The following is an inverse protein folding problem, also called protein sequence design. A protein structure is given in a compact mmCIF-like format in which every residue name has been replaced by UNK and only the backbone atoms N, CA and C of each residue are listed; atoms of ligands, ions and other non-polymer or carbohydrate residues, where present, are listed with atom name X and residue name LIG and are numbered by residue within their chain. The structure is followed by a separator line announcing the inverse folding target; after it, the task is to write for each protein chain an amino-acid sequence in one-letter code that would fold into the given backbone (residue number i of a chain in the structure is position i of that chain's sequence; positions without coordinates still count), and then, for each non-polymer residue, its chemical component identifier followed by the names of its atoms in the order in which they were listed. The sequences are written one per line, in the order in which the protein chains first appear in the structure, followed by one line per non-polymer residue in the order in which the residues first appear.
data_IF_725459970485
#
_entry.id   IF_725459970485
#
_cell.length_a   1.000
_cell.length_b   1.000
_cell.length_c   1.000
_cell.angle_alpha   90.00
_cell.angle_beta   90.00
_cell.angle_gamma   90.00
#
_symmetry.space_group_name_H-M   'P 1'
#
loop_
_entity.id
_entity.type
_entity.pdbx_description
1 polymer ?
#
# COMPACT_ATOMS: atom_id res chain seq x y z
N UNK A 1 -8.78 5.48 9.67
CA UNK A 1 -7.99 5.53 11.36
C UNK A 1 -8.87 6.14 12.13
N UNK A 2 -9.06 7.37 12.36
CA UNK A 2 -9.68 8.07 13.64
C UNK A 2 -11.10 7.08 14.05
N UNK A 3 -11.80 7.28 12.87
CA UNK A 3 -13.19 6.48 13.26
C UNK A 3 -13.08 5.09 13.38
N UNK A 4 -12.31 4.32 13.00
CA UNK A 4 -11.92 3.01 13.59
C UNK A 4 -11.61 2.58 14.59
N UNK A 5 -10.80 3.74 15.60
CA UNK A 5 -9.91 3.77 16.73
C UNK A 5 -11.33 4.21 17.73
N UNK A 6 -12.14 5.51 17.20
CA UNK A 6 -13.43 5.31 18.24
C UNK A 6 -14.15 4.67 18.32
N UNK A 7 -14.56 3.90 17.73
CA UNK A 7 -15.43 2.30 17.36
C UNK A 7 -14.91 1.27 18.16
N UNK A 8 -13.46 1.44 18.39
CA UNK A 8 -12.81 0.38 19.18
C UNK A 8 -12.67 0.97 20.24
N UNK A 9 -12.46 2.17 21.04
CA UNK A 9 -12.66 2.58 22.13
C UNK A 9 -10.95 3.15 22.16
N UNK A 10 -10.17 3.06 21.60
CA UNK A 10 -8.76 2.96 21.53
C UNK A 10 -8.04 4.94 21.11
N UNK A 11 -7.41 5.12 21.75
CA UNK A 11 -6.35 6.19 21.72
C UNK A 11 -5.82 6.85 20.32
N UNK A 12 -6.21 7.75 19.31
CA UNK A 12 -5.37 7.91 18.40
C UNK A 12 -4.18 8.85 18.25
N UNK A 13 -3.35 8.42 18.12
CA UNK A 13 -1.98 9.20 17.95
C UNK A 13 -1.67 9.16 16.26
N UNK A 14 -1.85 10.74 15.57
CA UNK A 14 -1.32 10.79 14.07
C UNK A 14 0.43 10.76 14.62
N UNK A 15 1.18 10.32 14.30
CA UNK A 15 2.76 10.38 13.98
C UNK A 15 3.34 11.05 12.31
N UNK A 16 4.58 11.62 12.67
CA UNK A 16 5.11 11.67 11.06
C UNK A 16 6.52 11.10 10.80
N UNK A 17 6.21 10.46 10.16
CA UNK A 17 7.72 9.38 9.31
C UNK A 17 8.61 9.69 8.34
N UNK A 18 9.94 10.04 8.15
CA UNK A 18 10.81 10.52 7.34
C UNK A 18 11.62 9.54 6.35
N UNK A 19 10.66 8.95 5.98
CA UNK A 19 11.00 7.38 5.15
C UNK A 19 11.55 8.15 3.78
N UNK A 20 11.23 9.22 3.17
CA UNK A 20 11.49 9.95 2.15
C UNK A 20 12.90 10.91 1.74
N UNK A 21 13.43 10.68 2.83
CA UNK A 21 14.05 11.70 3.58
C UNK A 21 15.70 10.68 3.41
N UNK A 22 14.95 9.34 3.50
CA UNK A 22 16.14 8.04 3.43
C UNK A 22 16.80 7.66 2.18
N UNK A 23 17.75 7.28 1.43
CA UNK A 23 18.34 7.51 0.40
C UNK A 23 17.90 5.84 -0.18
N UNK A 24 18.29 4.84 0.89
CA UNK A 24 17.83 3.40 0.54
C UNK A 24 16.37 3.20 0.47
N UNK A 25 15.51 4.38 1.00
CA UNK A 25 14.09 4.12 0.24
C UNK A 25 13.93 4.62 -0.95
N UNK A 26 14.54 5.86 -1.22
CA UNK A 26 14.24 6.97 -2.43
C UNK A 26 14.91 5.64 -3.62
N UNK A 27 16.04 4.48 -3.75
CA UNK A 27 16.56 4.22 -4.56
C UNK A 27 15.66 3.40 -4.77
N UNK A 28 14.30 2.66 -3.79
CA UNK A 28 13.49 2.18 -4.52
C UNK A 28 13.60 0.26 -5.17
N UNK A 29 14.78 -0.35 -3.88
CA UNK A 29 15.39 -1.29 -4.00
C UNK A 29 14.07 -2.53 -3.67
N UNK A 30 14.78 -3.48 -3.94
CA UNK A 30 13.50 -4.77 -3.83
C UNK A 30 13.62 -4.74 -2.02
N UNK A 31 14.27 -4.10 -1.21
CA UNK A 31 14.04 -3.71 0.21
C UNK A 31 13.22 -2.51 0.55
N UNK A 32 12.97 -1.91 -0.25
CA UNK A 32 12.46 -0.57 0.23
C UNK A 32 11.22 -0.67 1.31
N UNK A 33 10.69 -1.57 1.44
CA UNK A 33 9.60 -1.93 1.99
C UNK A 33 10.37 -1.97 3.64
N UNK A 34 11.76 -2.72 3.86
CA UNK A 34 12.40 -2.76 5.17
C UNK A 34 12.51 -1.07 5.13
N UNK A 35 13.31 -0.44 4.58
CA UNK A 35 13.84 0.92 5.06
C UNK A 35 12.52 1.69 5.87
N UNK A 36 11.44 1.62 4.73
CA UNK A 36 9.94 2.21 5.13
C UNK A 36 9.69 1.89 6.39
N UNK A 37 9.93 0.38 6.73
CA UNK A 37 9.49 -0.24 7.98
C UNK A 37 10.06 0.34 9.45
N UNK A 38 11.49 0.53 8.79
CA UNK A 38 12.64 0.49 9.68
C UNK A 38 12.20 2.08 10.67
N UNK A 39 12.07 3.10 9.46
CA UNK A 39 11.68 4.32 10.16
C UNK A 39 10.31 4.34 11.14
N UNK A 40 9.10 3.63 10.22
CA UNK A 40 8.18 3.70 10.93
C UNK A 40 8.34 3.11 12.38
N UNK A 41 8.91 2.15 12.06
CA UNK A 41 9.26 1.04 13.99
C UNK A 41 9.60 2.06 14.85
N UNK A 42 11.38 2.53 14.01
CA UNK A 42 11.81 3.70 15.17
C UNK A 42 11.20 4.74 15.49
N UNK A 43 10.04 5.19 14.71
CA UNK A 43 9.24 6.32 15.35
C UNK A 43 8.11 6.09 16.07
N UNK A 44 7.56 4.76 16.11
CA UNK A 44 6.69 4.15 17.06
C UNK A 44 7.04 3.88 18.11
N UNK A 45 8.76 3.30 18.59
CA UNK A 45 9.38 3.01 19.60
C UNK A 45 9.74 4.35 20.52
N UNK A 46 9.59 5.31 19.98
CA UNK A 46 9.48 6.96 20.77
C UNK A 46 8.23 7.16 21.31
N UNK A 47 7.47 7.02 20.35
CA UNK A 47 5.77 6.50 20.95
C UNK A 47 5.65 6.01 21.60
N UNK A 48 6.18 4.31 22.06
CA UNK A 48 5.57 3.76 23.07
C UNK A 48 6.45 4.41 24.32
N UNK A 49 7.86 4.65 24.64
CA UNK A 49 8.26 5.40 25.26
C UNK A 49 7.44 6.23 26.28
N UNK A 50 7.44 7.46 25.60
CA UNK A 50 6.83 8.60 25.87
C UNK A 50 5.14 7.78 26.41
N UNK A 51 4.95 6.36 25.82
CA UNK A 51 3.49 6.05 26.82
C UNK A 51 3.79 5.23 28.14
N UNK A 52 5.21 5.12 28.34
CA UNK A 52 5.37 4.13 29.53
C UNK A 52 5.51 2.65 29.22
N UNK A 53 5.56 2.32 27.81
CA UNK A 53 5.47 1.00 27.34
C UNK A 53 6.47 0.65 26.45
N UNK A 54 7.50 -0.57 26.48
CA UNK A 54 7.87 -1.25 25.63
C UNK A 54 7.44 -1.96 24.44
N UNK A 55 6.16 -2.37 24.51
CA UNK A 55 5.14 -2.94 23.29
C UNK A 55 4.79 -2.03 22.61
N UNK A 56 5.52 -2.81 20.90
CA UNK A 56 4.65 -2.22 19.74
C UNK A 56 4.21 -3.21 19.33
N UNK A 57 2.86 -3.17 18.43
CA UNK A 57 2.29 -4.95 17.96
C UNK A 57 1.74 -4.08 16.65
N UNK A 58 1.93 -5.12 15.75
CA UNK A 58 1.86 -5.08 14.30
C UNK A 58 0.67 -6.59 13.71
N UNK A 59 -0.72 -5.45 13.17
CA UNK A 59 -1.46 -6.55 12.31
C UNK A 59 -0.95 -7.49 11.24
N UNK A 60 0.04 -8.13 11.35
CA UNK A 60 0.60 -8.97 10.44
C UNK A 60 -0.10 -10.11 10.91
N UNK A 61 -0.68 -10.79 10.06
CA UNK A 61 -1.53 -12.23 9.98
C UNK A 61 -0.75 -13.47 9.26
N UNK A 62 -1.40 -14.93 9.63
CA UNK A 62 -0.53 -15.95 8.97
C UNK A 62 -0.34 -15.95 7.92
N UNK A 63 -1.64 -15.34 6.79
CA UNK A 63 -1.24 -15.37 5.39
C UNK A 63 -0.17 -14.55 4.69
N UNK A 64 0.05 -13.76 6.07
CA UNK A 64 1.48 -12.37 5.26
C UNK A 64 2.31 -13.06 5.16
N UNK A 65 3.06 -14.57 6.44
CA UNK A 65 4.41 -15.29 6.22
C UNK A 65 4.80 -15.76 4.80
N UNK A 66 3.99 -16.30 3.71
CA UNK A 66 3.95 -16.86 2.92
C UNK A 66 4.60 -15.83 1.71
N UNK A 67 4.64 -14.67 1.97
CA UNK A 67 4.96 -13.60 1.42
C UNK A 67 6.11 -12.72 0.77
N UNK A 68 6.84 -12.32 0.04
CA UNK A 68 7.56 -12.07 0.33
C UNK A 68 7.61 -10.45 0.99
N UNK A 69 8.14 -10.32 2.43
CA UNK A 69 7.73 -9.29 3.09
C UNK A 69 8.79 -8.96 3.80
N UNK A 70 10.07 -8.07 3.04
CA UNK A 70 11.17 -7.73 3.81
C UNK A 70 10.76 -6.70 4.80
N UNK A 71 9.14 -5.62 5.19
CA UNK A 71 8.92 -4.87 6.16
C UNK A 71 9.12 -6.35 7.11
N UNK A 72 8.96 -7.52 7.40
CA UNK A 72 8.91 -8.52 8.54
C UNK A 72 10.15 -8.98 9.45
N UNK A 73 11.26 -8.02 8.52
CA UNK A 73 12.20 -8.72 8.72
C UNK A 73 12.87 -7.36 9.25
N UNK A 74 12.53 -5.76 8.99
CA UNK A 74 12.69 -4.93 9.79
C UNK A 74 11.27 -4.64 11.60
N UNK A 75 10.52 -5.33 11.45
CA UNK A 75 9.71 -5.52 12.51
C UNK A 75 10.33 -6.46 13.39
N UNK A 76 10.95 -7.54 12.79
CA UNK A 76 11.91 -8.16 13.80
C UNK A 76 13.05 -7.78 14.77
N UNK A 77 13.57 -6.87 13.47
CA UNK A 77 14.81 -6.30 14.30
C UNK A 77 14.50 -5.25 15.64
N UNK A 78 13.53 -4.57 15.29
CA UNK A 78 12.82 -3.66 16.45
C UNK A 78 12.18 -4.32 17.19
N UNK A 79 11.70 -5.67 17.61
CA UNK A 79 11.12 -6.15 18.74
C UNK A 79 9.62 -6.33 18.71
N UNK A 80 9.03 -5.44 17.37
CA UNK A 80 7.88 -5.60 16.96
C UNK A 80 6.82 -6.69 16.95
N UNK A 81 6.04 -6.97 17.74
CA UNK A 81 5.13 -8.41 18.40
C UNK A 81 4.13 -8.52 17.36
N UNK A 82 3.67 -9.57 16.67
CA UNK A 82 2.58 -9.88 15.81
C UNK A 82 1.41 -10.67 16.80
N UNK A 83 0.46 -10.38 17.44
CA UNK A 83 -0.44 -11.05 17.91
C UNK A 83 -0.86 -11.93 17.13
N UNK A 84 -1.47 -11.33 16.24
CA UNK A 84 -2.50 -12.74 15.36
C UNK A 84 -1.77 -13.40 14.52
N UNK A 85 -0.28 -13.53 14.16
CA UNK A 85 0.54 -14.56 13.85
C UNK A 85 0.97 -15.24 15.01
N UNK A 86 1.09 -14.65 16.26
CA UNK A 86 1.41 -15.52 17.79
C UNK A 86 0.11 -16.71 17.60
N UNK A 87 -1.10 -16.20 17.50
CA UNK A 87 -2.15 -17.01 17.55
C UNK A 87 -2.66 -18.07 16.71
N UNK A 88 -1.77 -17.67 15.12
CA UNK A 88 -2.11 -18.34 13.84
C UNK A 88 -3.21 -17.78 13.46
N UNK A 89 -3.94 -16.89 13.55
CA UNK A 89 -4.92 -16.15 12.76
C UNK A 89 -4.74 -15.74 11.45
N UNK A 90 -5.54 -16.80 10.33
CA UNK A 90 -5.35 -16.17 9.05
C UNK A 90 -6.23 -14.95 8.42
N UNK A 91 -5.97 -14.42 7.76
CA UNK A 91 -6.43 -13.09 7.03
C UNK A 91 -8.20 -13.52 6.92
N UNK A 92 -9.15 -14.81 6.96
CA UNK A 92 -10.04 -15.02 6.79
C UNK A 92 -10.72 -14.95 8.75
N UNK A 93 -9.98 -15.30 9.18
CA UNK A 93 -10.78 -15.36 10.53
C UNK A 93 -10.38 -13.87 11.36
N UNK A 94 -9.65 -12.85 10.79
CA UNK A 94 -9.62 -11.77 11.13
C UNK A 94 -10.34 -11.23 10.72
N UNK A 95 -10.70 -11.15 9.33
CA UNK A 95 -12.11 -10.79 8.70
C UNK A 95 -13.40 -10.86 9.85
N UNK A 96 -13.81 -12.18 10.17
CA UNK A 96 -14.53 -12.34 11.05
C UNK A 96 -14.70 -12.28 12.22
N UNK A 97 -13.97 -11.94 12.77
CA UNK A 97 -13.42 -11.26 13.86
C UNK A 97 -13.72 -10.14 14.30
N UNK A 98 -13.06 -9.41 12.73
CA UNK A 98 -13.90 -7.91 12.79
C UNK A 98 -15.20 -7.72 12.76
N UNK A 99 -15.98 -8.35 12.00
CA UNK A 99 -17.23 -8.43 11.65
C UNK A 99 -18.32 -9.28 12.82
N UNK A 100 -17.90 -9.47 13.24
CA UNK A 100 -18.55 -9.81 15.15
C UNK A 100 -18.34 -9.19 15.94
N UNK A 101 -16.99 -8.30 15.73
CA UNK A 101 -16.70 -7.32 16.78
C UNK A 101 -17.59 -5.85 16.46
N UNK A 102 -18.07 -5.73 14.85
CA UNK A 102 -18.34 -4.85 14.03
C UNK A 102 -17.57 -3.62 13.79
N UNK A 103 -16.50 -4.13 13.51
CA UNK A 103 -15.23 -3.09 12.91
C UNK A 103 -15.74 -2.58 11.89
N UNK A 104 -15.55 -1.43 11.80
CA UNK A 104 -16.18 -1.23 10.26
C UNK A 104 -15.33 -1.39 8.73
N UNK A 105 -14.58 -1.87 8.94
CA UNK A 105 -12.79 -1.93 7.79
C UNK A 105 -12.68 -3.68 7.84
N UNK A 106 -13.88 -4.50 8.38
CA UNK A 106 -13.69 -6.07 8.24
C UNK A 106 -14.01 -6.46 6.45
N UNK A 107 -14.63 -5.21 5.17
CA UNK A 107 -14.36 -5.95 4.04
C UNK A 107 -13.64 -4.86 3.74
N UNK A 108 -12.40 -4.17 4.35
CA UNK A 108 -12.02 -3.16 3.36
C UNK A 108 -10.34 -3.78 2.68
N UNK A 109 -10.61 -3.80 1.47
CA UNK A 109 -9.50 -4.42 0.16
C UNK A 109 -7.91 -3.89 1.14
N UNK A 110 -7.11 -5.26 0.50
CA UNK A 110 -5.90 -4.42 1.36
C UNK A 110 -5.47 -3.65 0.48
N UNK A 111 -4.64 -2.42 1.12
CA UNK A 111 -4.27 -1.31 0.18
C UNK A 111 -2.78 -1.22 0.26
N UNK A 112 -2.16 -1.78 -0.60
CA UNK A 112 -0.56 -1.73 -0.85
C UNK A 112 -0.30 0.27 -0.88
N UNK A 113 1.29 0.17 -0.44
CA UNK A 113 1.57 1.55 -0.61
C UNK A 113 1.77 2.57 -1.91
N UNK A 114 1.71 3.38 -1.89
CA UNK A 114 1.45 4.08 -3.21
C UNK A 114 2.84 4.01 -3.62
N UNK A 115 4.38 3.64 -3.08
CA UNK A 115 5.41 3.24 -3.77
C UNK A 115 5.46 2.12 -4.27
N UNK A 116 4.59 0.74 -4.26
CA UNK A 116 4.82 -0.49 -5.10
C UNK A 116 4.12 0.49 -6.51
N UNK A 117 3.74 0.89 -6.98
CA UNK A 117 3.63 1.91 -8.36
C UNK A 117 4.58 2.15 -9.02
N UNK A 118 5.84 2.45 -7.94
CA UNK A 118 6.81 2.65 -9.18
C UNK A 118 7.48 1.67 -9.14
N UNK A 119 7.70 1.19 -10.49
CA UNK A 119 9.05 0.30 -10.99
C UNK A 119 10.27 0.08 -9.87
N UNK A 120 10.70 -0.93 -9.72
CA UNK A 120 11.72 -1.20 -8.68
C UNK A 120 13.00 -1.01 -9.88
N UNK A 121 13.73 -0.03 -8.73
CA UNK A 121 15.14 0.75 -9.16
C UNK A 121 14.71 2.14 -10.35
N UNK A 122 13.51 2.08 -10.40
CA UNK A 122 12.85 3.61 -10.15
C UNK A 122 13.31 4.81 -9.04
N UNK A 123 13.79 5.44 -8.93
CA UNK A 123 13.44 6.57 -8.14
C UNK A 123 12.22 7.06 -7.26
N UNK A 124 12.38 6.65 -6.07
CA UNK A 124 11.46 7.66 -5.39
C UNK A 124 11.13 8.74 -5.56
N UNK A 125 10.49 9.33 -5.47
CA UNK A 125 9.84 11.34 -4.95
C UNK A 125 8.82 11.57 -4.38
N UNK A 126 8.62 12.24 -3.51
CA UNK A 126 7.74 13.08 -3.45
C UNK A 126 5.98 13.37 -4.37
N UNK A 127 7.08 14.25 -5.31
CA UNK A 127 6.67 14.35 -6.40
C UNK A 127 5.92 13.33 -7.36
N UNK A 128 6.32 12.20 -7.79
CA UNK A 128 6.27 10.84 -8.05
C UNK A 128 5.10 10.30 -7.33
N UNK A 129 5.23 9.89 -5.73
CA UNK A 129 4.12 9.59 -4.75
C UNK A 129 2.66 10.73 -5.10
N UNK A 130 2.80 11.92 -5.22
CA UNK A 130 1.74 12.43 -5.40
C UNK A 130 0.99 12.49 -6.62
N UNK A 131 1.84 11.94 -7.38
CA UNK A 131 1.37 12.17 -8.96
C UNK A 131 0.35 11.06 -9.01
N UNK A 132 1.43 9.49 -8.30
CA UNK A 132 0.18 8.45 -8.49
C UNK A 132 -1.02 8.06 -7.51
N UNK A 133 -0.93 8.98 -6.63
CA UNK A 133 -1.80 9.52 -5.75
C UNK A 133 -3.29 10.00 -6.52
N UNK A 134 -2.85 10.98 -7.18
CA UNK A 134 -3.66 11.92 -8.04
C UNK A 134 -4.17 11.05 -9.34
N UNK A 135 -3.60 10.10 -9.62
CA UNK A 135 -3.82 9.16 -10.56
C UNK A 135 -4.96 8.20 -10.40
N UNK A 136 -4.43 7.31 -9.49
CA UNK A 136 -5.54 6.69 -8.52
C UNK A 136 -6.91 7.34 -8.38
N UNK A 137 -6.88 8.64 -7.63
CA UNK A 137 -8.18 9.14 -7.60
C UNK A 137 -8.91 9.64 -8.52
N UNK A 138 -8.23 9.92 -9.66
CA UNK A 138 -8.92 10.11 -10.84
C UNK A 138 -9.94 9.03 -11.16
N UNK A 139 -8.89 7.80 -11.34
CA UNK A 139 -9.39 6.27 -11.74
C UNK A 139 -10.87 6.09 -11.10
N UNK A 140 -10.67 6.73 -9.59
CA UNK A 140 -11.53 5.89 -8.60
C UNK A 140 -12.91 7.18 -8.92
N UNK A 141 -12.43 8.54 -8.86
CA UNK A 141 -13.85 9.19 -9.00
C UNK A 141 -14.38 9.10 -10.45
N UNK A 142 -13.96 8.37 -11.46
CA UNK A 142 -14.39 7.42 -12.35
C UNK A 142 -15.26 6.60 -12.28
N UNK A 143 -15.31 5.84 -10.96
CA UNK A 143 -16.27 4.97 -10.31
C UNK A 143 -15.25 3.44 -10.80
N UNK A 144 -13.87 3.65 -10.79
CA UNK A 144 -13.27 1.99 -10.82
C UNK A 144 -12.79 2.22 -8.98
N UNK A 145 -13.92 1.14 -8.82
CA UNK A 145 -13.56 0.75 -7.46
C UNK A 145 -12.00 0.57 -7.10
N UNK A 146 -11.38 -1.00 -8.17
CA UNK A 146 -10.00 -1.18 -7.70
C UNK A 146 -9.45 -1.06 -9.11
N UNK A 147 -7.71 0.08 -8.45
CA UNK A 147 -7.48 0.39 -10.08
C UNK A 147 -6.09 0.59 -9.34
N UNK A 148 -4.94 0.72 -10.29
CA UNK A 148 -3.96 1.23 -10.27
C UNK A 148 -2.99 1.90 -11.48
N UNK A 149 -2.20 2.88 -10.65
CA UNK A 149 -1.33 3.28 -12.24
C UNK A 149 0.10 3.23 -11.45
N UNK A 150 0.89 2.24 -12.53
CA UNK A 150 1.90 2.17 -12.58
C UNK A 150 2.60 3.32 -13.50
N UNK A 151 3.87 3.48 -12.25
CA UNK A 151 5.27 4.34 -13.92
C UNK A 151 6.11 3.34 -14.02
N UNK A 152 6.48 3.82 -15.10
CA UNK A 152 7.59 3.34 -16.22
C UNK A 152 8.38 4.41 -16.86
N UNK A 153 8.72 5.33 -15.97
CA UNK A 153 9.67 6.36 -16.48
C UNK A 153 8.50 7.28 -16.76
N UNK A 154 8.45 7.88 -18.12
CA UNK A 154 7.34 8.29 -18.29
C UNK A 154 6.10 7.75 -19.24
N UNK A 155 5.98 7.06 -18.54
CA UNK A 155 4.56 5.95 -19.15
C UNK A 155 3.75 5.66 -17.18
N UNK A 156 2.85 5.97 -17.66
CA UNK A 156 1.55 5.65 -16.66
C UNK A 156 0.68 4.41 -17.29
N UNK A 157 1.27 2.99 -16.64
CA UNK A 157 -0.04 2.08 -16.91
C UNK A 157 -0.98 2.11 -16.37
N UNK A 158 -1.75 1.91 -16.42
CA UNK A 158 -3.19 1.48 -16.02
C UNK A 158 -3.78 0.38 -15.96
N UNK A 159 -3.63 -0.25 -14.31
CA UNK A 159 -4.22 -1.97 -13.91
C UNK A 159 -6.17 -1.10 -13.59
N UNK A 160 -6.92 -1.80 -14.17
CA UNK A 160 -8.31 -2.07 -13.56
C UNK A 160 -9.07 -3.85 -13.26
N UNK A 161 -9.84 -3.79 -12.73
CA UNK A 161 -10.19 -5.55 -12.81
C UNK A 161 -10.33 -5.60 -14.18
N UNK A 162 -10.07 -6.80 -14.48
CA UNK A 162 -10.61 -7.31 -16.36
C UNK A 162 -11.56 -7.40 -16.22
N UNK A 163 -12.69 -7.26 -15.35
CA UNK A 163 -14.46 -6.98 -16.18
C UNK A 163 -14.79 -5.53 -16.48
N UNK A 164 -13.75 -4.70 -15.96
CA UNK A 164 -14.05 -3.58 -16.28
C UNK A 164 -13.25 -2.51 -17.55
N UNK A 165 -12.05 -3.63 -18.01
CA UNK A 165 -11.40 -3.55 -19.10
C UNK A 165 -12.31 -2.85 -20.12
N UNK A 166 -13.26 -3.27 -20.40
CA UNK A 166 -14.42 -2.52 -21.68
C UNK A 166 -14.53 -1.72 -21.61
N UNK A 167 -14.98 -1.07 -20.48
CA UNK A 167 -15.80 0.25 -19.83
C UNK A 167 -14.17 1.15 -20.14
N UNK A 168 -13.42 0.80 -19.68
CA UNK A 168 -12.06 1.71 -19.46
C UNK A 168 -11.99 1.64 -21.10
N UNK A 169 -11.79 0.92 -21.59
CA UNK A 169 -11.40 1.35 -22.87
C UNK A 169 -12.56 2.05 -23.96
N UNK A 170 -13.55 2.83 -23.58
CA UNK A 170 -14.72 3.31 -24.09
C UNK A 170 -14.02 5.18 -24.45
N UNK A 171 -14.53 5.63 -25.57
CA UNK A 171 -14.07 6.52 -25.84
C UNK A 171 -13.94 7.80 -24.94
N UNK A 172 -15.16 7.62 -24.58
CA UNK A 172 -15.32 9.00 -23.20
C UNK A 172 -15.13 8.77 -22.28
N UNK A 173 -14.75 7.55 -21.86
CA UNK A 173 -13.59 7.14 -20.25
C UNK A 173 -12.57 7.63 -20.37
N UNK A 174 -11.91 6.53 -21.80
CA UNK A 174 -10.73 6.64 -22.40
C UNK A 174 -10.05 8.08 -22.54
N UNK A 175 -10.66 8.76 -23.08
CA UNK A 175 -10.38 10.51 -23.34
C UNK A 175 -10.14 11.14 -22.13
N UNK A 176 -10.86 11.05 -20.69
CA UNK A 176 -10.56 11.80 -19.69
C UNK A 176 -9.64 10.63 -18.73
N UNK A 177 -8.83 9.63 -19.17
CA UNK A 177 -7.80 9.10 -18.23
C UNK A 177 -6.78 9.77 -18.77
N UNK A 178 -6.42 9.84 -20.58
CA UNK A 178 -5.87 10.27 -21.08
C UNK A 178 -5.43 11.79 -20.86
N UNK A 179 -6.47 12.28 -20.70
CA UNK A 179 -6.21 13.97 -20.64
C UNK A 179 -5.77 14.00 -19.24
N UNK A 180 -5.81 13.69 -18.11
CA UNK A 180 -5.67 13.92 -16.72
C UNK A 180 -4.40 12.85 -16.59
N UNK A 181 -4.01 11.95 -16.63
CA UNK A 181 -2.71 11.18 -16.41
C UNK A 181 -1.68 12.47 -17.56
N UNK A 182 -2.03 12.81 -18.51
CA UNK A 182 -1.38 13.63 -19.33
C UNK A 182 -0.76 14.76 -18.84
N UNK A 183 -1.88 15.76 -18.13
CA UNK A 183 -1.84 16.66 -17.50
C UNK A 183 -1.05 16.60 -15.94
N UNK A 184 -0.86 14.98 -15.69
CA UNK A 184 -0.08 15.22 -14.33
C UNK A 184 1.22 15.18 -14.95
N UNK A 185 1.67 14.82 -15.82
CA UNK A 185 3.44 14.99 -16.44
C UNK A 185 3.38 13.73 -17.23
N UNK A 186 2.19 12.34 -17.10
CA UNK A 186 3.05 11.55 -18.05
C UNK A 186 2.93 11.65 -19.63
N UNK A 187 3.93 11.13 -20.39
CA UNK A 187 4.07 10.92 -21.87
C UNK A 187 2.79 10.18 -22.48
N UNK A 188 3.15 8.81 -21.65
CA UNK A 188 2.41 7.67 -22.64
C UNK A 188 1.38 7.27 -21.12
N UNK A 189 0.62 6.73 -21.89
CA UNK A 189 -0.96 6.32 -21.03
C UNK A 189 -1.38 5.12 -21.40
N UNK A 190 -1.14 3.98 -21.25
CA UNK A 190 -1.38 2.27 -21.41
C UNK A 190 -2.32 2.20 -20.28
N UNK A 191 -2.54 1.14 -21.06
CA UNK A 191 -3.54 -0.02 -20.44
C UNK A 191 -2.79 -1.63 -20.26
N UNK A 192 -3.17 -2.20 -18.96
CA UNK A 192 -2.47 -3.43 -18.80
C UNK A 192 -3.49 -4.33 -19.09
N UNK A 193 -3.17 -5.20 -20.35
CA UNK A 193 -4.07 -6.04 -20.87
C UNK A 193 -4.50 -6.82 -19.70
N UNK A 194 -3.82 -7.32 -19.18
CA UNK A 194 -4.20 -8.37 -18.10
C UNK A 194 -4.91 -8.34 -16.86
N UNK A 195 -4.90 -6.65 -16.82
CA UNK A 195 -5.33 -6.46 -15.74
C UNK A 195 -5.05 -6.23 -14.26
N UNK A 196 -5.88 -5.28 -13.22
CA UNK A 196 -5.25 -5.90 -12.20
C UNK A 196 -5.16 -7.27 -11.47
N UNK A 197 -3.94 -7.74 -10.83
CA UNK A 197 -3.65 -8.46 -10.33
C UNK A 197 -3.00 -8.25 -8.37
N UNK A 198 -3.36 -8.46 -7.77
CA UNK A 198 -2.61 -8.54 -6.16
C UNK A 198 -0.85 -9.31 -6.70
N UNK A 199 0.01 -8.76 -5.83
CA UNK A 199 1.17 -9.13 -5.71
C UNK A 199 1.97 -8.82 -7.40
N UNK A 200 1.33 -8.08 -8.40
CA UNK A 200 1.96 -8.45 -10.07
C UNK A 200 3.23 -7.50 -9.87
N UNK A 201 3.90 -7.07 -9.05
CA UNK A 201 5.26 -6.10 -8.68
C UNK A 201 5.95 -6.84 -8.12
N UNK A 202 5.74 -8.19 -7.61
CA UNK A 202 6.20 -8.82 -6.89
C UNK A 202 7.70 -9.55 -7.38
N UNK A 203 8.93 -9.33 -7.01
CA UNK A 203 10.03 -10.71 -7.88
C UNK A 203 9.29 -11.96 -8.02
N UNK A 204 9.32 -12.40 -8.66
CA UNK A 204 9.25 -13.84 -9.18
C UNK A 204 10.30 -14.67 -7.63
N UNK A 205 9.68 -15.49 -6.88
CA UNK A 205 10.74 -16.18 -6.15
C UNK A 205 11.59 -16.95 -7.07
N UNK A 206 13.02 -16.73 -6.43
CA UNK A 206 14.17 -17.58 -7.27
C UNK A 206 13.52 -18.87 -7.70
N UNK A 207 14.31 -19.50 -8.94
CA UNK A 207 14.01 -20.76 -9.11
C UNK A 207 14.43 -21.55 -8.11
#
# INVERSE_FOLDING_TARGET
ARRVAAVIGVRHRAVRTRETEDDAYLANGLDRCYHCKSELYGVLGRVAEDAGTSMVVSGANLDDLGDYRPGLRAAKEHGIRHPLVEVGFTKAEVREAARVLRIPTWDKPASACLSSRIAFGVTISVEELSKVGRAERLLKDLGFAQCRVRVHGDVARVEVEPAELPRLAQPGIRGQVVDGLKALGYRYVTLDLEGFRSGSMNPEPPP
#
